data_IF_657484938555
#
_entry.id   IF_657484938555
#
_cell.length_a   1.000
_cell.length_b   1.000
_cell.length_c   1.000
_cell.angle_alpha   90.00
_cell.angle_beta   90.00
_cell.angle_gamma   90.00
#
_symmetry.space_group_name_H-M   'P 1'
#
loop_
_entity.id
_entity.type
_entity.pdbx_description
1 polymer ?
#
# COMPACT_ATOMS: atom_id res chain seq x y z
N UNK A 1 19.55 -59.30 -25.52
CA UNK A 1 20.63 -58.13 -26.04
C UNK A 1 20.95 -56.83 -24.89
N UNK A 2 22.39 -56.89 -24.75
CA UNK A 2 22.49 -55.91 -23.55
C UNK A 2 21.82 -55.88 -22.40
N UNK A 3 22.57 -56.27 -20.86
CA UNK A 3 24.17 -55.98 -20.68
C UNK A 3 24.13 -54.45 -20.04
N UNK A 4 23.96 -54.34 -19.02
CA UNK A 4 24.68 -52.65 -18.50
C UNK A 4 25.40 -53.77 -17.05
N UNK A 5 26.75 -53.43 -17.22
CA UNK A 5 27.31 -54.15 -16.16
C UNK A 5 27.51 -53.36 -15.09
N UNK A 6 27.61 -53.85 -13.66
CA UNK A 6 27.99 -52.84 -12.25
C UNK A 6 28.86 -52.34 -12.46
N UNK A 7 29.39 -51.30 -11.47
CA UNK A 7 30.30 -51.18 -10.29
C UNK A 7 29.95 -49.88 -9.46
N UNK A 8 29.93 -50.26 -8.61
CA UNK A 8 30.26 -49.58 -6.48
C UNK A 8 31.45 -49.91 -6.78
N UNK A 9 31.92 -49.01 -5.93
CA UNK A 9 33.14 -48.65 -4.98
C UNK A 9 33.50 -47.53 -4.47
N UNK A 10 32.91 -46.61 -3.42
CA UNK A 10 33.20 -46.83 -2.00
C UNK A 10 34.59 -46.50 -1.92
N UNK A 11 34.44 -45.47 -1.11
CA UNK A 11 35.79 -44.69 0.19
C UNK A 11 37.32 -44.30 0.13
N UNK A 12 37.18 -42.99 0.75
CA UNK A 12 38.10 -42.95 2.10
C UNK A 12 38.04 -41.28 2.23
N UNK A 13 37.81 -41.29 3.70
CA UNK A 13 38.29 -39.82 3.49
C UNK A 13 40.14 -39.77 4.32
N UNK A 14 40.79 -38.59 4.51
CA UNK A 14 41.77 -38.39 5.45
C UNK A 14 41.66 -37.34 5.47
N UNK A 15 42.06 -36.74 7.24
CA UNK A 15 42.23 -35.55 7.83
C UNK A 15 43.54 -35.13 7.05
N UNK A 16 43.28 -33.69 7.08
CA UNK A 16 44.94 -32.83 7.46
C UNK A 16 44.74 -31.70 7.89
N UNK A 17 45.32 -31.56 9.28
CA UNK A 17 45.19 -30.68 10.18
C UNK A 17 46.26 -29.63 10.27
N UNK A 18 46.45 -28.18 10.07
CA UNK A 18 47.48 -27.22 10.61
C UNK A 18 48.45 -27.05 9.43
N UNK A 19 48.40 -25.96 8.88
CA UNK A 19 49.11 -25.14 9.86
C UNK A 19 48.77 -23.43 9.15
N UNK A 20 48.32 -22.83 10.07
CA UNK A 20 48.34 -21.34 10.30
C UNK A 20 49.58 -21.10 9.92
N UNK A 21 50.15 -19.91 8.87
CA UNK A 21 51.11 -19.66 8.91
C UNK A 21 50.67 -17.70 8.14
N UNK A 22 51.08 -16.86 9.96
CA UNK A 22 51.04 -15.93 9.67
C UNK A 22 51.45 -15.37 8.25
N UNK A 23 50.67 -14.20 7.36
CA UNK A 23 51.06 -13.48 7.00
C UNK A 23 50.10 -12.19 6.63
N UNK A 24 49.43 -11.94 7.71
CA UNK A 24 49.23 -10.43 7.87
C UNK A 24 50.11 -9.42 7.27
N UNK A 25 50.59 -9.26 6.06
CA UNK A 25 50.87 -8.11 5.74
C UNK A 25 49.23 -7.44 5.29
N UNK A 26 48.72 -6.65 6.68
CA UNK A 26 47.45 -6.16 6.11
C UNK A 26 48.35 -4.95 5.91
N UNK A 27 48.74 -4.77 4.20
CA UNK A 27 48.38 -3.37 3.43
C UNK A 27 47.10 -2.43 4.26
N UNK A 28 47.50 -2.17 5.20
CA UNK A 28 46.92 -0.70 5.86
C UNK A 28 47.21 0.41 4.86
N UNK A 29 46.50 0.05 3.64
CA UNK A 29 46.05 0.91 2.60
C UNK A 29 45.62 2.44 3.39
N UNK A 30 46.42 3.18 4.00
CA UNK A 30 46.20 4.23 4.34
C UNK A 30 45.09 5.53 3.47
N UNK A 31 43.70 4.40 3.70
CA UNK A 31 42.67 5.90 3.21
C UNK A 31 41.18 4.82 3.70
N UNK A 32 41.66 5.70 5.11
CA UNK A 32 40.88 5.87 5.80
C UNK A 32 40.26 7.30 4.53
N UNK A 33 39.61 6.89 3.87
CA UNK A 33 38.57 8.11 3.29
C UNK A 33 37.54 8.40 4.71
N UNK A 34 37.99 9.24 5.30
CA UNK A 34 36.45 10.21 6.13
C UNK A 34 36.08 10.52 4.61
N UNK A 35 34.82 10.20 4.77
CA UNK A 35 33.96 10.88 4.03
C UNK A 35 33.45 12.21 4.30
N UNK A 36 34.16 13.20 3.59
CA UNK A 36 33.45 14.75 3.81
C UNK A 36 33.44 15.57 4.86
N UNK A 37 34.53 15.80 5.86
CA UNK A 37 34.42 17.35 6.49
C UNK A 37 33.96 18.34 5.34
N UNK A 38 33.68 19.31 6.02
CA UNK A 38 33.44 20.69 5.49
C UNK A 38 34.81 21.56 5.27
N UNK A 39 35.48 20.92 6.53
CA UNK A 39 36.74 21.50 6.12
C UNK A 39 37.84 21.00 5.43
N UNK A 40 37.36 19.87 4.80
CA UNK A 40 38.32 18.75 4.30
C UNK A 40 38.55 19.78 2.41
N UNK A 41 37.63 20.35 2.11
CA UNK A 41 37.32 20.29 0.55
C UNK A 41 37.86 21.48 0.73
N UNK A 42 38.60 21.65 -0.31
CA UNK A 42 39.12 22.96 -1.81
C UNK A 42 37.88 24.37 -0.91
N UNK A 43 38.64 25.47 -0.63
CA UNK A 43 37.57 26.70 -0.70
C UNK A 43 37.14 26.85 -1.81
N UNK A 44 35.98 27.59 -1.98
CA UNK A 44 35.11 28.40 -3.18
C UNK A 44 36.35 29.10 -4.15
N UNK A 45 36.66 29.19 -4.72
CA UNK A 45 37.45 29.73 -5.92
C UNK A 45 37.01 31.04 -6.36
N UNK A 46 37.61 32.03 -7.11
CA UNK A 46 37.00 33.14 -7.88
C UNK A 46 36.50 32.41 -9.02
N UNK A 47 35.06 33.19 -9.54
CA UNK A 47 34.46 32.30 -10.54
C UNK A 47 34.88 32.33 -11.84
N UNK A 48 35.89 33.12 -12.02
CA UNK A 48 36.81 32.69 -12.88
C UNK A 48 37.84 31.42 -13.62
N UNK A 49 38.13 30.68 -12.38
CA UNK A 49 38.67 29.58 -12.07
C UNK A 49 37.55 28.54 -12.40
N UNK A 50 36.21 28.46 -12.73
CA UNK A 50 35.22 26.98 -12.62
C UNK A 50 34.88 27.33 -14.09
N UNK A 51 34.78 26.47 -14.79
CA UNK A 51 33.92 26.29 -16.11
C UNK A 51 33.07 27.01 -16.68
N UNK A 52 32.98 28.03 -17.81
CA UNK A 52 31.72 28.68 -18.24
C UNK A 52 30.25 28.04 -18.08
N UNK A 53 29.33 28.08 -17.60
CA UNK A 53 27.90 27.52 -17.68
C UNK A 53 26.75 28.46 -18.37
N UNK A 54 27.05 27.64 -19.72
CA UNK A 54 24.92 27.83 -20.52
C UNK A 54 23.85 27.77 -19.02
N UNK A 55 23.52 28.42 -19.25
CA UNK A 55 21.90 28.62 -18.15
C UNK A 55 20.85 28.61 -19.58
N UNK A 56 20.63 27.49 -19.73
CA UNK A 56 20.27 26.75 -20.83
C UNK A 56 18.63 26.68 -20.28
N UNK A 57 17.33 27.55 -20.66
CA UNK A 57 15.79 28.09 -20.48
C UNK A 57 15.57 26.75 -20.86
N UNK A 58 14.72 25.91 -20.26
CA UNK A 58 13.50 24.85 -20.84
C UNK A 58 14.33 23.37 -21.21
N UNK A 59 15.61 23.04 -20.67
CA UNK A 59 16.39 21.90 -21.31
C UNK A 59 15.26 20.51 -21.06
N UNK A 60 16.23 19.96 -22.40
CA UNK A 60 15.18 18.63 -22.40
C UNK A 60 15.03 17.76 -21.06
N UNK A 61 16.36 17.71 -20.10
CA UNK A 61 16.40 17.16 -19.20
C UNK A 61 15.54 17.29 -17.91
N UNK A 62 15.35 18.45 -18.16
CA UNK A 62 14.16 18.82 -17.17
C UNK A 62 12.95 18.17 -16.88
N UNK A 63 12.45 17.59 -17.78
CA UNK A 63 11.83 16.26 -17.99
C UNK A 63 11.83 15.25 -16.41
N UNK A 64 13.64 14.77 -16.05
CA UNK A 64 13.76 13.72 -15.19
C UNK A 64 13.21 14.87 -13.90
N UNK A 65 13.99 16.10 -13.65
CA UNK A 65 13.52 16.76 -12.51
C UNK A 65 11.89 16.76 -12.08
N UNK A 66 10.82 17.14 -13.55
CA UNK A 66 9.29 17.05 -13.23
C UNK A 66 8.95 15.77 -12.87
N UNK A 67 9.68 14.57 -13.70
CA UNK A 67 9.30 13.42 -12.67
C UNK A 67 9.39 12.40 -11.22
N UNK A 68 10.08 14.01 -10.66
CA UNK A 68 10.30 13.64 -9.03
C UNK A 68 9.98 14.45 -8.33
N UNK A 69 9.14 15.21 -9.15
CA UNK A 69 7.81 16.29 -8.31
C UNK A 69 6.79 15.55 -7.73
N UNK A 70 5.88 15.72 -6.65
CA UNK A 70 4.91 14.92 -6.44
C UNK A 70 4.20 15.27 -7.07
N UNK A 71 2.92 14.62 -7.31
CA UNK A 71 1.36 15.26 -7.41
C UNK A 71 0.10 15.84 -6.89
N UNK A 72 0.26 17.07 -6.84
CA UNK A 72 -0.75 17.91 -5.55
C UNK A 72 -1.83 17.45 -5.39
N UNK A 73 -2.81 16.82 -6.60
CA UNK A 73 -4.18 16.46 -6.68
C UNK A 73 -3.97 14.92 -7.14
N UNK A 74 -5.10 14.11 -6.54
CA UNK A 74 -5.43 12.50 -6.41
C UNK A 74 -6.09 12.68 -7.94
N UNK A 75 -4.76 11.74 -8.86
CA UNK A 75 -5.22 11.35 -10.53
C UNK A 75 -6.74 10.69 -10.36
N UNK A 76 -8.08 11.06 -11.09
CA UNK A 76 -8.70 10.34 -11.55
C UNK A 76 -8.82 8.68 -12.02
N UNK A 77 -9.20 7.82 -11.04
CA UNK A 77 -8.68 6.74 -11.92
C UNK A 77 -9.73 6.60 -13.39
N UNK A 78 -8.38 5.80 -14.06
CA UNK A 78 -9.27 5.07 -15.78
C UNK A 78 -10.17 4.26 -15.59
N UNK A 79 -10.92 4.81 -16.43
CA UNK A 79 -12.02 3.63 -16.58
C UNK A 79 -11.51 2.61 -17.25
N UNK A 80 -11.91 1.52 -17.16
CA UNK A 80 -11.54 -0.04 -17.92
C UNK A 80 -12.69 -0.82 -17.79
N UNK A 81 -13.06 -1.89 -18.52
CA UNK A 81 -13.88 -3.25 -17.92
C UNK A 81 -13.74 -4.17 -17.11
N UNK A 82 -12.99 -4.16 -16.61
CA UNK A 82 -12.16 -4.63 -15.34
C UNK A 82 -10.98 -4.44 -14.34
N UNK A 83 -10.60 -4.48 -13.50
CA UNK A 83 -10.07 -4.44 -12.88
C UNK A 83 -9.41 -5.56 -12.04
N UNK A 84 -7.91 -6.12 -12.50
CA UNK A 84 -7.30 -7.44 -11.19
C UNK A 84 -7.61 -7.03 -10.12
N UNK A 85 -7.67 -5.78 -9.36
CA UNK A 85 -7.64 -5.57 -8.38
C UNK A 85 -8.82 -5.69 -7.12
N UNK A 86 -9.75 -5.68 -8.31
CA UNK A 86 -11.45 -5.76 -7.53
C UNK A 86 -12.01 -4.84 -7.11
N UNK A 87 -11.53 -3.26 -7.32
CA UNK A 87 -12.02 -2.33 -7.56
C UNK A 87 -12.76 -1.93 -8.47
N UNK A 88 -14.14 -1.39 -8.35
CA UNK A 88 -15.04 -1.20 -9.16
C UNK A 88 -15.22 0.89 -8.60
N UNK A 89 -15.65 1.10 -9.89
CA UNK A 89 -15.93 2.79 -10.25
C UNK A 89 -17.66 2.72 -9.69
N UNK A 90 -17.72 3.90 -9.04
CA UNK A 90 -19.05 4.47 -8.54
C UNK A 90 -20.23 4.81 -9.55
N UNK A 91 -21.16 3.97 -9.80
CA UNK A 91 -22.15 3.99 -10.58
C UNK A 91 -23.54 4.23 -10.17
N UNK A 92 -23.60 4.48 -9.00
CA UNK A 92 -24.89 4.59 -8.33
C UNK A 92 -25.32 6.38 -8.48
N UNK A 93 -24.04 7.25 -8.57
CA UNK A 93 -24.57 8.46 -9.13
C UNK A 93 -25.04 8.72 -10.26
N UNK A 94 -25.51 7.84 -11.37
CA UNK A 94 -26.36 7.90 -12.43
C UNK A 94 -27.70 7.60 -12.41
N UNK A 95 -28.46 7.08 -11.26
CA UNK A 95 -29.21 6.59 -10.50
C UNK A 95 -30.07 8.21 -9.65
N UNK A 96 -31.46 8.22 -10.56
CA UNK A 96 -32.43 9.31 -10.29
C UNK A 96 -33.12 8.85 -8.85
N UNK A 97 -33.20 7.78 -8.24
CA UNK A 97 -34.40 7.36 -7.35
C UNK A 97 -33.65 7.21 -6.11
N UNK A 98 -32.45 7.11 -5.89
CA UNK A 98 -32.07 6.45 -4.15
C UNK A 98 -32.06 7.28 -3.48
N UNK A 99 -32.65 6.51 -2.67
CA UNK A 99 -33.25 7.49 -0.95
C UNK A 99 -31.99 7.72 0.21
N UNK A 100 -31.13 7.31 -0.31
CA UNK A 100 -29.84 7.33 0.33
C UNK A 100 -28.35 7.21 -0.33
N UNK A 101 -27.23 7.79 -0.64
CA UNK A 101 -26.18 7.55 -1.48
C UNK A 101 -24.63 7.36 -0.18
N UNK A 102 -24.16 6.51 -0.71
CA UNK A 102 -22.81 6.53 0.02
C UNK A 102 -21.29 6.38 -0.72
N UNK A 103 -20.93 8.60 -0.61
CA UNK A 103 -20.06 8.93 -1.13
C UNK A 103 -18.85 7.92 -1.04
N UNK A 104 -18.01 8.02 -2.22
CA UNK A 104 -16.41 7.44 -2.58
C UNK A 104 -15.70 8.35 -1.30
N UNK A 105 -14.41 7.97 -1.00
CA UNK A 105 -13.30 8.59 -0.40
C UNK A 105 -12.62 9.27 -1.51
N UNK A 106 -11.37 10.17 -0.84
CA UNK A 106 -10.13 10.69 -1.81
C UNK A 106 -9.82 9.93 -2.72
N UNK A 107 -9.02 8.81 -2.09
CA UNK A 107 -8.67 7.84 -2.82
C UNK A 107 -9.75 6.76 -4.02
N UNK A 108 -10.97 7.69 -3.88
CA UNK A 108 -11.60 6.42 -4.90
C UNK A 108 -12.22 5.04 -3.84
N UNK A 109 -11.87 4.78 -2.86
CA UNK A 109 -12.56 3.82 -2.08
C UNK A 109 -13.39 3.40 -1.36
N UNK A 110 -14.06 2.59 -1.32
CA UNK A 110 -15.65 2.35 -0.24
C UNK A 110 -15.03 2.91 0.82
N UNK A 111 -16.01 3.65 2.04
CA UNK A 111 -16.14 4.21 3.43
C UNK A 111 -16.32 3.09 4.18
N UNK A 112 -15.57 1.78 4.58
CA UNK A 112 -16.03 0.78 5.28
C UNK A 112 -14.76 0.98 6.46
N UNK A 113 -14.53 0.71 7.55
CA UNK A 113 -13.16 0.50 8.37
C UNK A 113 -13.85 -0.64 9.22
N UNK A 114 -12.66 -1.04 9.74
CA UNK A 114 -12.22 -1.56 11.25
C UNK A 114 -12.08 -0.52 12.26
N UNK A 115 -13.09 -0.45 13.16
CA UNK A 115 -12.37 0.32 14.31
C UNK A 115 -12.44 -0.44 15.06
N UNK A 116 -10.81 -0.87 16.02
CA UNK A 116 -10.67 -1.54 17.23
C UNK A 116 -10.34 -0.24 18.18
N UNK A 117 -11.06 -0.71 19.05
CA UNK A 117 -10.65 -0.65 20.54
C UNK A 117 -10.98 -1.65 21.79
N UNK A 118 -9.97 -0.89 22.99
CA UNK A 118 -9.93 -1.83 24.08
C UNK A 118 -8.58 -3.05 23.23
N UNK A 119 -7.49 -2.46 23.26
CA UNK A 119 -6.18 -3.24 23.10
C UNK A 119 -6.40 -4.97 22.20
N UNK A 120 -7.95 -4.78 21.06
CA UNK A 120 -8.32 -5.58 20.19
C UNK A 120 -9.25 -5.79 20.52
N UNK A 121 -10.00 -6.12 21.98
CA UNK A 121 -10.99 -7.03 22.20
C UNK A 121 -12.83 -6.76 21.55
N UNK A 122 -12.62 -5.12 21.14
CA UNK A 122 -14.09 -4.46 20.75
C UNK A 122 -13.59 -4.17 19.36
N UNK A 123 -14.10 -4.92 18.39
CA UNK A 123 -14.22 -4.74 16.97
C UNK A 123 -15.37 -4.12 16.64
N UNK A 124 -16.03 -2.82 15.81
CA UNK A 124 -16.75 -2.21 15.16
C UNK A 124 -16.54 -1.92 14.04
N UNK A 125 -17.55 -2.62 13.11
CA UNK A 125 -17.94 -1.67 11.56
C UNK A 125 -17.71 -0.59 11.35
N UNK A 126 -17.33 0.54 10.71
CA UNK A 126 -17.97 1.70 10.69
C UNK A 126 -18.13 2.15 9.38
N UNK A 127 -19.39 2.56 8.77
CA UNK A 127 -19.44 3.04 7.55
C UNK A 127 -19.48 4.70 7.94
N UNK A 128 -19.16 5.25 6.67
CA UNK A 128 -18.71 6.54 6.79
C UNK A 128 -19.53 7.39 5.72
N UNK A 129 -19.89 8.49 5.36
CA UNK A 129 -19.69 9.43 4.07
C UNK A 129 -21.35 9.17 3.18
N UNK A 130 -22.23 8.99 4.24
CA UNK A 130 -23.62 8.77 3.68
C UNK A 130 -24.30 9.91 3.68
N UNK A 131 -24.85 10.03 2.63
CA UNK A 131 -25.95 11.05 2.42
C UNK A 131 -27.52 10.54 2.48
N UNK A 132 -28.59 11.34 2.46
CA UNK A 132 -29.73 10.85 2.39
C UNK A 132 -30.73 9.94 3.60
N UNK A 133 -31.47 9.53 3.31
CA UNK A 133 -31.83 8.40 4.17
C UNK A 133 -30.96 7.08 5.30
N UNK A 134 -30.49 7.35 6.19
CA UNK A 134 -29.81 6.57 6.82
C UNK A 134 -29.83 5.47 7.48
N UNK A 135 -31.66 5.76 8.08
CA UNK A 135 -32.30 4.80 8.54
C UNK A 135 -32.81 3.40 7.31
N UNK A 136 -32.67 3.71 6.45
CA UNK A 136 -33.25 2.60 5.40
C UNK A 136 -32.10 1.76 4.98
N UNK A 137 -30.81 2.67 4.81
CA UNK A 137 -29.69 2.26 4.44
C UNK A 137 -28.82 1.35 5.60
N UNK A 138 -29.08 1.66 7.09
CA UNK A 138 -29.37 0.76 8.02
C UNK A 138 -30.27 -0.84 8.08
N UNK A 139 -31.23 -0.58 7.86
CA UNK A 139 -32.25 -1.70 7.71
C UNK A 139 -31.72 -2.50 6.79
N UNK A 140 -30.92 -2.18 5.70
CA UNK A 140 -30.80 -3.13 4.96
C UNK A 140 -29.34 -3.65 4.97
N UNK A 141 -28.46 -2.89 5.76
CA UNK A 141 -27.34 -3.44 6.09
C UNK A 141 -26.77 -4.73 7.16
N UNK A 142 -28.34 -3.80 7.99
CA UNK A 142 -28.32 -4.79 8.92
C UNK A 142 -28.98 -6.51 8.55
N UNK A 143 -29.76 -6.89 7.46
CA UNK A 143 -30.21 -7.75 7.05
C UNK A 143 -28.92 -8.80 6.47
N UNK A 144 -27.82 -7.69 6.08
CA UNK A 144 -26.88 -8.38 5.17
C UNK A 144 -25.89 -8.58 6.37
N UNK A 145 -25.64 -8.32 7.38
CA UNK A 145 -24.83 -8.75 8.66
C UNK A 145 -25.51 -9.64 9.41
N UNK A 146 -27.00 -9.74 9.78
CA UNK A 146 -27.49 -10.69 10.34
C UNK A 146 -27.30 -12.08 9.83
N UNK A 147 -27.35 -12.22 8.12
CA UNK A 147 -27.32 -13.23 7.27
C UNK A 147 -25.77 -13.70 7.51
N UNK A 148 -24.62 -13.03 7.06
CA UNK A 148 -23.30 -12.90 7.65
C UNK A 148 -23.25 -13.43 9.67
N UNK A 149 -23.69 -13.34 10.16
CA UNK A 149 -24.22 -14.06 11.55
C UNK A 149 -24.80 -15.18 11.83
N UNK A 150 -24.96 -15.72 10.96
CA UNK A 150 -26.23 -16.87 10.80
C UNK A 150 -27.32 -16.75 11.97
N UNK A 151 -28.34 -15.37 11.43
CA UNK A 151 -29.31 -14.85 11.57
C UNK A 151 -29.38 -14.35 13.33
N UNK A 152 -28.10 -14.17 13.56
CA UNK A 152 -28.28 -13.51 15.13
C UNK A 152 -28.49 -12.04 14.92
N UNK A 153 -29.19 -11.39 15.81
CA UNK A 153 -29.73 -9.78 15.70
C UNK A 153 -27.89 -9.35 15.93
N UNK A 154 -28.04 -8.24 15.26
CA UNK A 154 -26.58 -7.19 15.45
C UNK A 154 -27.26 -6.03 15.63
N UNK A 155 -26.10 -5.88 16.80
CA UNK A 155 -26.22 -4.28 17.72
C UNK A 155 -25.81 -3.61 16.27
N UNK A 156 -26.76 -2.30 16.23
CA UNK A 156 -26.13 -1.48 15.18
C UNK A 156 -26.21 0.10 16.22
N UNK A 157 -25.68 1.16 15.43
CA UNK A 157 -25.54 2.75 16.12
C UNK A 157 -25.70 3.51 14.73
N UNK A 158 -26.56 3.99 14.70
CA UNK A 158 -26.98 5.37 13.92
C UNK A 158 -26.33 6.56 14.26
N UNK A 159 -25.24 7.70 13.83
CA UNK A 159 -25.22 8.63 13.62
C UNK A 159 -25.45 9.48 12.39
N UNK A 160 -26.46 10.15 12.79
CA UNK A 160 -27.43 11.04 11.62
C UNK A 160 -26.56 12.34 11.20
N UNK A 161 -26.18 12.99 12.29
CA UNK A 161 -25.12 14.23 11.82
C UNK A 161 -23.78 13.86 11.29
N UNK A 162 -23.52 13.07 11.73
CA UNK A 162 -21.86 12.54 10.57
C UNK A 162 -22.27 11.60 9.42
N UNK A 163 -23.09 11.17 9.48
CA UNK A 163 -23.37 10.33 7.96
C UNK A 163 -22.81 8.76 8.27
N UNK A 164 -22.90 8.74 9.38
CA UNK A 164 -22.40 7.30 10.03
C UNK A 164 -22.92 5.67 10.35
N UNK A 165 -22.69 4.79 10.35
CA UNK A 165 -23.52 3.46 10.77
C UNK A 165 -22.53 2.68 11.62
N UNK A 166 -22.77 2.18 12.71
CA UNK A 166 -21.59 1.88 13.60
C UNK A 166 -22.06 -0.27 13.60
N UNK A 167 -21.47 -1.25 13.20
CA UNK A 167 -22.46 -2.83 13.57
C UNK A 167 -21.26 -2.97 14.37
N UNK A 168 -21.35 -4.05 15.31
CA UNK A 168 -20.49 -4.15 16.59
C UNK A 168 -20.04 -5.76 15.70
N UNK A 169 -18.65 -5.94 15.32
CA UNK A 169 -17.95 -7.22 15.01
C UNK A 169 -16.96 -6.69 13.95
N UNK A 170 -16.75 -7.93 13.05
CA UNK A 170 -15.49 -7.42 11.81
C UNK A 170 -17.14 -7.92 10.76
N UNK A 171 -17.10 -7.11 9.70
CA UNK A 171 -17.81 -7.17 8.45
C UNK A 171 -17.32 -6.14 7.35
N UNK A 172 -16.68 -5.78 7.06
CA UNK A 172 -15.88 -4.82 6.58
C UNK A 172 -16.03 -5.68 5.14
N UNK A 173 -15.78 -6.38 5.09
CA UNK A 173 -15.65 -7.33 3.47
C UNK A 173 -17.09 -7.57 3.01
N UNK A 174 -18.09 -7.96 4.19
CA UNK A 174 -19.48 -8.41 3.55
C UNK A 174 -19.85 -7.42 2.85
N UNK A 175 -19.88 -5.68 4.02
CA UNK A 175 -20.51 -4.65 3.71
C UNK A 175 -19.87 -4.20 2.10
N UNK A 176 -18.45 -4.59 2.10
CA UNK A 176 -17.64 -3.26 1.29
C UNK A 176 -18.44 -4.19 -0.24
N UNK A 177 -18.79 -5.55 -0.33
CA UNK A 177 -18.93 -6.32 -1.22
C UNK A 177 -20.35 -5.38 -1.56
N UNK A 178 -20.98 -6.05 -0.60
CA UNK A 178 -22.34 -5.35 -0.95
C UNK A 178 -23.14 -4.13 -1.33
N UNK A 179 -21.99 -3.20 -1.01
CA UNK A 179 -21.83 -1.83 -1.55
C UNK A 179 -21.37 -1.70 -3.17
N UNK A 180 -20.51 -2.27 -3.17
CA UNK A 180 -19.69 -2.83 -4.44
C UNK A 180 -20.79 -3.27 -5.60
N UNK A 181 -21.78 -4.21 -4.98
CA UNK A 181 -22.67 -4.92 -5.84
C UNK A 181 -23.73 -3.68 -6.29
N UNK A 182 -24.73 -3.16 -5.27
CA UNK A 182 -25.11 -1.64 -5.11
C UNK A 182 -24.24 -0.94 -6.37
N UNK A 183 -23.29 -0.87 -6.35
CA UNK A 183 -22.71 0.20 -6.99
C UNK A 183 -22.23 1.69 -6.57
N UNK A 184 -22.33 1.81 -5.09
CA UNK A 184 -22.21 2.95 -4.45
C UNK A 184 -20.50 2.58 -4.68
#
# INVERSE_FOLDING_TARGET
MASIKNLLQLCKGTQYFLQFSNNQKCLLSLAAVRQSSYLSSPPVAPREEYPEVEIVQNAPEWKYVERLMPQKIIPKPIEKPEYPSGWKPQTAASLPDLKYFVARTKNHMVPVYLHTTFRGQRRITVIRRIQGDIWELERELRVVVEKARNGKLCASRVNEMSGQIHFHGDYVDVIREYLKEKGF
#
